data_IF_641714693124
#
_entry.id   IF_641714693124
#
_cell.length_a   1.000
_cell.length_b   1.000
_cell.length_c   1.000
_cell.angle_alpha   90.00
_cell.angle_beta   90.00
_cell.angle_gamma   90.00
#
_symmetry.space_group_name_H-M   'P 1'
#
loop_
_entity.id
_entity.type
_entity.pdbx_description
1 polymer ?
#
# COMPACT_ATOMS: atom_id res chain seq x y z
N UNK A 1 5.35 46.49 53.19
CA UNK A 1 4.66 46.61 51.96
C UNK A 1 5.25 44.95 51.54
N UNK A 2 4.30 43.61 51.59
CA UNK A 2 4.26 42.55 51.00
C UNK A 2 3.36 41.39 50.63
N UNK A 3 2.33 42.27 50.84
CA UNK A 3 1.19 41.48 50.96
C UNK A 3 0.40 41.74 49.58
N UNK A 4 0.77 42.35 49.03
CA UNK A 4 0.19 42.74 47.67
C UNK A 4 0.93 42.15 46.56
N UNK A 5 2.27 41.25 46.43
CA UNK A 5 2.77 41.34 45.55
C UNK A 5 2.77 39.74 44.93
N UNK A 6 2.94 39.21 46.41
CA UNK A 6 2.39 37.65 46.59
C UNK A 6 1.03 37.98 45.76
N UNK A 7 -0.45 38.36 46.29
CA UNK A 7 -1.27 38.28 45.27
C UNK A 7 -1.54 38.38 43.63
N UNK A 8 -0.66 39.31 43.41
CA UNK A 8 -0.35 39.37 41.83
C UNK A 8 0.57 38.45 41.36
N UNK A 9 1.35 38.04 42.36
CA UNK A 9 2.27 36.80 41.84
C UNK A 9 1.33 35.54 41.25
N UNK A 10 0.52 34.87 42.34
CA UNK A 10 -0.62 33.89 42.47
C UNK A 10 -1.85 34.39 41.11
N UNK A 11 -1.96 35.77 41.25
CA UNK A 11 -2.69 35.66 39.96
C UNK A 11 -2.25 35.69 38.38
N UNK A 12 -1.06 35.60 38.45
CA UNK A 12 -0.35 35.94 37.09
C UNK A 12 -0.15 34.52 37.05
N UNK A 13 0.28 33.34 38.05
CA UNK A 13 0.67 32.25 37.84
C UNK A 13 -0.68 31.07 37.70
N UNK A 14 -2.02 32.19 38.27
CA UNK A 14 -3.27 31.20 37.99
C UNK A 14 -3.66 31.84 36.62
N UNK A 15 -3.25 32.87 36.01
CA UNK A 15 -4.17 33.17 34.56
C UNK A 15 -2.98 32.31 33.70
N UNK A 16 -1.45 32.22 33.92
CA UNK A 16 -0.87 31.53 33.01
C UNK A 16 -0.95 30.13 32.84
N UNK A 17 -1.51 29.31 34.10
CA UNK A 17 -1.80 28.05 34.64
C UNK A 17 -3.44 27.70 33.04
N UNK A 18 -4.37 28.76 33.71
CA UNK A 18 -5.56 28.60 33.11
C UNK A 18 -5.30 28.80 31.45
N UNK A 19 -4.39 29.68 31.05
CA UNK A 19 -4.17 30.04 29.82
C UNK A 19 -3.56 28.99 29.03
N UNK A 20 -2.41 28.04 29.70
CA UNK A 20 -1.59 26.56 29.28
C UNK A 20 -2.79 25.52 29.68
N UNK A 21 -3.73 25.09 30.25
CA UNK A 21 -4.49 24.05 30.37
C UNK A 21 -5.74 24.87 28.92
N UNK A 22 -6.09 26.10 28.87
CA UNK A 22 -7.19 26.08 27.67
C UNK A 22 -6.28 25.78 26.73
N UNK A 23 -4.97 26.58 26.09
CA UNK A 23 -4.35 26.23 25.07
C UNK A 23 -3.70 24.00 25.27
N UNK A 24 -4.06 24.03 26.09
CA UNK A 24 -3.40 22.16 26.57
C UNK A 24 -4.60 21.49 25.73
N UNK A 25 -6.03 21.74 26.27
CA UNK A 25 -7.43 21.55 25.89
C UNK A 25 -7.84 21.52 24.40
N UNK A 26 -7.39 22.65 23.99
CA UNK A 26 -7.51 22.86 22.67
C UNK A 26 -6.59 22.38 21.63
N UNK A 27 -5.65 22.38 21.88
CA UNK A 27 -4.65 21.31 21.29
C UNK A 27 -5.02 19.93 21.17
N UNK A 28 -5.23 18.93 22.64
CA UNK A 28 -5.79 17.82 22.44
C UNK A 28 -7.12 17.54 21.56
N UNK A 29 -8.02 18.34 21.74
CA UNK A 29 -9.15 18.41 20.89
C UNK A 29 -9.20 18.16 19.22
N UNK A 30 -7.90 18.94 19.13
CA UNK A 30 -7.68 17.78 17.39
C UNK A 30 -7.25 17.12 16.87
N UNK A 31 -7.01 16.20 17.47
CA UNK A 31 -6.61 14.73 17.26
C UNK A 31 -8.13 14.12 17.18
N UNK A 32 -8.78 14.04 16.04
CA UNK A 32 -10.10 13.63 15.71
C UNK A 32 -10.13 13.55 14.30
N UNK A 33 -8.94 12.76 13.56
CA UNK A 33 -9.25 12.27 12.00
C UNK A 33 -9.21 10.66 12.47
N UNK A 34 -9.97 9.51 12.38
CA UNK A 34 -10.19 8.53 11.76
C UNK A 34 -11.41 8.10 11.76
N UNK A 35 -11.97 8.82 10.55
CA UNK A 35 -13.48 8.25 10.27
C UNK A 35 -13.33 6.90 10.39
N UNK A 36 -14.59 6.51 11.33
CA UNK A 36 -15.06 4.95 11.48
C UNK A 36 -15.70 4.94 10.07
N UNK A 37 -15.55 3.65 9.11
CA UNK A 37 -16.12 3.51 7.85
C UNK A 37 -17.47 2.64 8.56
N UNK A 38 -18.42 3.31 8.16
CA UNK A 38 -19.75 2.93 8.18
C UNK A 38 -20.21 1.57 8.05
N UNK A 39 -20.63 0.78 8.75
CA UNK A 39 -21.06 -0.86 8.14
C UNK A 39 -22.29 -0.24 7.45
N UNK A 40 -22.35 0.32 6.28
CA UNK A 40 -23.28 0.34 5.49
C UNK A 40 -23.25 -0.70 4.22
N UNK A 41 -24.10 -1.48 3.61
CA UNK A 41 -24.44 -2.64 2.57
C UNK A 41 -23.06 -1.59 1.40
N UNK A 42 -21.68 -2.19 1.19
CA UNK A 42 -21.39 -1.52 -0.09
C UNK A 42 -20.38 -2.71 -0.04
N UNK A 43 -19.88 -3.84 -0.90
CA UNK A 43 -18.96 -4.68 -1.20
C UNK A 43 -17.89 -3.80 -0.96
N UNK A 44 -16.47 -4.33 -0.34
CA UNK A 44 -15.24 -3.84 -0.20
C UNK A 44 -14.98 -3.34 -1.61
N UNK A 45 -15.30 -2.04 -1.58
CA UNK A 45 -14.24 -1.30 -3.39
C UNK A 45 -13.10 -1.96 -3.28
N UNK A 46 -12.37 -2.40 -4.02
CA UNK A 46 -10.84 -2.74 -4.65
C UNK A 46 -10.15 -1.54 -3.58
N UNK A 47 -8.82 -1.70 -3.27
CA UNK A 47 -7.72 -0.29 -2.92
C UNK A 47 -7.15 -0.15 -4.28
N UNK A 48 -7.76 1.79 -4.20
CA UNK A 48 -7.22 2.29 -5.09
C UNK A 48 -5.81 2.13 -6.00
N UNK A 49 -5.38 1.60 -6.94
CA UNK A 49 -4.25 1.24 -7.82
C UNK A 49 -3.17 1.99 -6.89
N UNK A 50 -3.36 3.89 -7.32
CA UNK A 50 -2.36 4.50 -7.30
C UNK A 50 -1.98 4.65 -5.71
N UNK A 51 -3.05 4.65 -5.06
CA UNK A 51 -2.59 4.80 -3.31
C UNK A 51 -1.76 3.19 -2.76
N UNK A 52 -2.10 2.60 -3.63
CA UNK A 52 -1.21 1.09 -3.41
C UNK A 52 0.09 1.11 -4.14
N UNK A 53 0.49 1.55 -4.93
CA UNK A 53 2.09 2.17 -5.52
C UNK A 53 2.49 2.88 -4.85
N UNK A 54 1.73 4.16 -4.25
CA UNK A 54 2.67 5.25 -3.10
C UNK A 54 2.96 4.34 -1.97
N UNK A 55 1.69 3.79 -1.14
CA UNK A 55 2.21 3.06 -0.16
C UNK A 55 2.87 2.13 -0.34
N UNK A 56 3.56 1.53 -1.73
CA UNK A 56 4.58 0.00 -1.94
C UNK A 56 5.78 1.06 -1.83
N UNK A 57 5.67 1.84 -2.91
CA UNK A 57 7.02 3.21 -2.98
C UNK A 57 7.75 3.77 -1.92
N UNK A 58 6.90 4.30 -0.74
CA UNK A 58 7.18 4.48 0.48
C UNK A 58 7.86 3.57 1.19
N UNK A 59 7.19 2.20 1.07
CA UNK A 59 7.88 1.40 1.94
C UNK A 59 9.23 0.62 1.15
N UNK A 60 9.86 1.53 -0.01
CA UNK A 60 11.00 0.93 -0.94
C UNK A 60 10.73 -0.04 -2.27
N UNK A 61 9.60 -0.55 -1.78
CA UNK A 61 8.83 -1.41 -2.85
C UNK A 61 8.94 -1.26 -4.93
N UNK A 62 9.73 -1.30 -5.73
CA UNK A 62 9.69 -1.49 -6.35
C UNK A 62 8.33 -2.22 -7.52
N UNK A 63 7.34 -2.06 -6.90
CA UNK A 63 6.08 -2.54 -7.53
C UNK A 63 5.23 -1.42 -8.17
N UNK A 64 4.20 -1.66 -9.60
CA UNK A 64 3.28 -0.31 -9.50
C UNK A 64 1.98 -1.24 -9.20
N UNK A 65 1.09 -0.97 -9.23
CA UNK A 65 -0.24 -1.28 -8.56
C UNK A 65 -0.98 -1.10 -9.99
N UNK A 66 -1.62 -2.24 -10.62
CA UNK A 66 -2.62 -1.51 -12.15
C UNK A 66 -3.88 -1.85 -11.72
N UNK A 67 -5.14 -1.19 -12.57
CA UNK A 67 -6.35 -2.21 -12.66
C UNK A 67 -6.09 -2.62 -13.86
N UNK A 68 -7.43 -3.29 -14.04
CA UNK A 68 -7.59 -4.52 -15.51
C UNK A 68 -6.97 -3.66 -17.05
N UNK A 69 -7.34 -2.14 -17.32
CA UNK A 69 -7.27 -1.67 -18.03
C UNK A 69 -5.77 -1.26 -18.39
N UNK A 70 -4.85 -1.06 -17.30
CA UNK A 70 -3.78 -0.76 -17.48
C UNK A 70 -3.01 -2.09 -17.81
N UNK A 71 -3.28 -3.15 -17.47
CA UNK A 71 -2.36 -3.94 -17.27
C UNK A 71 -2.39 -4.69 -18.52
N UNK A 72 -3.63 -4.52 -19.64
CA UNK A 72 -3.37 -5.10 -21.12
C UNK A 72 -2.24 -4.20 -21.36
N UNK A 73 -1.79 -3.31 -21.32
CA UNK A 73 -0.63 -2.26 -21.90
C UNK A 73 0.38 -2.29 -21.61
N UNK A 74 0.41 -2.92 -20.19
CA UNK A 74 2.20 -3.16 -19.56
C UNK A 74 2.23 -4.75 -20.23
N UNK A 75 1.69 -5.66 -20.56
CA UNK A 75 1.65 -6.79 -20.98
C UNK A 75 2.43 -6.99 -22.54
N UNK A 76 1.82 -6.01 -23.22
CA UNK A 76 2.37 -6.31 -24.72
C UNK A 76 3.60 -5.06 -24.89
N UNK A 77 4.11 -4.04 -24.38
CA UNK A 77 4.64 -3.18 -23.83
C UNK A 77 6.03 -3.01 -23.40
N UNK A 78 5.85 -3.64 -22.55
CA UNK A 78 7.14 -4.36 -21.46
C UNK A 78 8.05 -5.80 -21.32
N UNK A 79 8.96 -6.07 -21.05
CA UNK A 79 9.41 -7.20 -20.62
C UNK A 79 9.17 -7.11 -18.94
N UNK A 80 7.93 -7.73 -18.66
CA UNK A 80 7.76 -7.57 -17.29
C UNK A 80 7.30 -9.03 -16.71
N UNK A 81 7.00 -8.74 -15.25
CA UNK A 81 6.33 -9.74 -14.51
C UNK A 81 5.00 -9.15 -13.63
N UNK A 82 4.33 -9.74 -14.39
CA UNK A 82 2.87 -9.30 -13.33
C UNK A 82 2.05 -10.54 -12.48
N UNK A 83 2.03 -10.17 -10.98
CA UNK A 83 1.39 -10.67 -10.21
C UNK A 83 -0.58 -10.27 -10.72
N UNK A 84 -1.42 -11.23 -10.64
CA UNK A 84 -2.44 -11.23 -11.10
C UNK A 84 -3.25 -12.04 -9.90
N UNK A 85 -3.74 -10.86 -9.09
CA UNK A 85 -4.56 -11.22 -7.99
C UNK A 85 -5.77 -10.41 -7.73
N UNK A 86 -6.91 -11.00 -6.73
CA UNK A 86 -8.06 -9.98 -6.81
C UNK A 86 -8.55 -9.50 -5.36
N UNK A 87 -9.16 -8.63 -5.55
CA UNK A 87 -9.35 -8.34 -3.88
C UNK A 87 -9.97 -8.89 -2.78
N UNK A 88 -10.79 -9.74 -3.64
CA UNK A 88 -11.68 -10.82 -2.28
C UNK A 88 -11.00 -12.36 -2.34
N UNK A 89 -9.76 -12.55 -3.01
CA UNK A 89 -8.90 -13.53 -2.90
C UNK A 89 -7.64 -13.92 -1.56
N UNK A 90 -8.07 -14.82 -0.56
CA UNK A 90 -7.32 -14.84 0.53
C UNK A 90 -6.00 -15.37 0.21
N UNK A 91 -5.88 -15.88 -0.54
CA UNK A 91 -4.35 -16.22 -0.77
C UNK A 91 -3.74 -15.32 -1.54
N UNK A 92 -4.36 -14.16 -2.35
CA UNK A 92 -3.70 -13.37 -2.63
C UNK A 92 -2.81 -12.05 -1.81
N UNK A 93 -3.89 -12.14 -0.51
CA UNK A 93 -3.49 -11.42 0.27
C UNK A 93 -2.55 -12.14 1.01
N UNK A 94 -2.31 -12.74 1.05
CA UNK A 94 -0.87 -13.56 2.17
C UNK A 94 0.49 -13.55 0.85
N UNK A 95 0.04 -13.72 -0.36
CA UNK A 95 1.11 -13.75 -1.51
C UNK A 95 1.94 -12.40 -1.75
N UNK A 96 0.98 -11.31 -1.61
CA UNK A 96 1.18 -9.99 -1.88
C UNK A 96 2.05 -9.27 -1.88
N UNK A 97 2.83 -9.52 0.09
CA UNK A 97 3.85 -9.26 1.00
C UNK A 97 5.19 -9.40 0.13
N UNK A 98 4.95 -10.89 0.06
CA UNK A 98 6.10 -12.04 -0.40
C UNK A 98 6.80 -11.28 -1.69
N UNK A 99 5.75 -11.01 -2.41
CA UNK A 99 5.80 -10.37 -4.11
C UNK A 99 6.58 -8.89 -4.04
N UNK A 100 6.02 -8.41 -3.50
CA UNK A 100 6.37 -6.97 -2.93
C UNK A 100 8.06 -7.27 -2.49
N UNK A 101 8.26 -8.04 -1.54
CA UNK A 101 9.92 -7.97 -1.16
C UNK A 101 11.04 -8.22 -2.17
N UNK A 102 10.07 -9.14 -2.90
CA UNK A 102 11.06 -9.64 -4.07
C UNK A 102 11.52 -8.46 -5.06
N UNK A 103 10.76 -7.60 -5.22
CA UNK A 103 10.78 -6.24 -5.90
C UNK A 103 11.70 -5.72 -5.50
N UNK A 104 12.33 -5.58 -4.21
CA UNK A 104 13.54 -5.15 -3.80
C UNK A 104 15.10 -5.79 -4.16
N UNK A 105 14.79 -6.65 -4.63
CA UNK A 105 16.33 -7.18 -5.45
C UNK A 105 16.62 -6.75 -6.61
N UNK A 106 17.52 -6.44 -7.00
CA UNK A 106 17.77 -5.87 -7.98
C UNK A 106 17.87 -6.38 -9.29
N UNK A 107 17.30 -6.33 -10.48
CA UNK A 107 16.48 -6.99 -11.17
C UNK A 107 16.22 -6.19 -12.31
N UNK A 108 16.78 -6.39 -13.70
CA UNK A 108 16.27 -5.69 -15.10
C UNK A 108 14.77 -5.54 -15.00
N UNK A 109 14.25 -6.33 -14.53
CA UNK A 109 12.99 -6.77 -14.76
C UNK A 109 11.57 -6.05 -14.07
N UNK A 110 10.72 -5.24 -14.83
CA UNK A 110 9.66 -4.48 -14.39
C UNK A 110 8.66 -5.34 -13.66
N UNK A 111 8.26 -4.70 -12.09
CA UNK A 111 7.27 -5.95 -11.60
C UNK A 111 6.08 -4.99 -11.43
N UNK A 112 4.85 -5.94 -11.48
CA UNK A 112 3.49 -5.11 -11.71
C UNK A 112 2.44 -5.95 -10.97
N UNK A 113 1.68 -5.87 -10.40
CA UNK A 113 0.44 -6.35 -9.34
C UNK A 113 -0.80 -5.61 -10.12
N UNK A 114 -1.21 -6.46 -10.87
CA UNK A 114 -2.85 -6.65 -11.33
C UNK A 114 -3.99 -6.78 -10.81
N UNK A 115 -5.01 -5.60 -10.41
CA UNK A 115 -6.26 -5.97 -9.71
C UNK A 115 -7.25 -6.47 -10.87
N UNK A 116 -7.25 -8.08 -10.63
CA UNK A 116 -8.51 -8.32 -11.93
C UNK A 116 -9.90 -8.85 -11.30
N UNK A 117 -10.57 -7.84 -12.19
CA UNK A 117 -12.69 -8.29 -11.46
C UNK A 117 -13.33 -9.32 -11.89
N UNK A 118 -14.00 -10.11 -11.70
CA UNK A 118 -14.39 -11.32 -11.59
C UNK A 118 -14.84 -11.05 -13.26
N UNK A 119 -14.57 -12.46 -13.78
CA UNK A 119 -14.81 -12.69 -15.36
C UNK A 119 -13.74 -12.25 -16.08
N UNK A 120 -12.63 -11.76 -16.00
CA UNK A 120 -11.22 -12.20 -16.73
C UNK A 120 -10.68 -13.14 -17.15
N UNK A 121 -9.79 -13.33 -18.18
CA UNK A 121 -9.46 -14.51 -18.64
C UNK A 121 -8.55 -15.34 -17.54
N UNK A 122 -8.17 -14.95 -16.49
CA UNK A 122 -6.97 -15.26 -15.87
C UNK A 122 -8.20 -16.56 -14.53
N UNK A 123 -8.62 -17.67 -14.39
CA UNK A 123 -9.16 -18.04 -13.66
C UNK A 123 -8.72 -18.54 -12.57
N UNK A 124 -7.11 -19.19 -12.14
CA UNK A 124 -6.33 -19.13 -10.90
C UNK A 124 -5.90 -17.80 -10.57
N UNK A 125 -5.70 -17.05 -9.07
CA UNK A 125 -5.45 -15.99 -8.00
C UNK A 125 -4.43 -17.40 -7.25
N UNK A 126 -3.37 -16.36 -6.41
CA UNK A 126 -2.73 -15.83 -7.33
C UNK A 126 -2.14 -16.39 -8.61
N UNK A 127 -1.72 -15.69 -9.83
CA UNK A 127 -0.85 -15.87 -10.77
C UNK A 127 0.00 -14.97 -10.96
N UNK A 128 1.04 -15.34 -10.88
CA UNK A 128 2.81 -14.54 -11.27
C UNK A 128 3.03 -15.38 -12.87
N UNK A 129 3.27 -14.06 -13.68
CA UNK A 129 3.30 -14.35 -14.75
C UNK A 129 4.50 -13.25 -15.57
N UNK A 130 5.82 -13.84 -16.18
CA UNK A 130 6.40 -12.93 -17.17
C UNK A 130 6.03 -13.13 -18.57
N UNK A 131 6.04 -11.79 -18.83
CA UNK A 131 5.43 -11.33 -20.24
C UNK A 131 6.93 -11.02 -20.72
N UNK A 132 6.66 -11.25 -22.46
CA UNK A 132 7.96 -10.95 -23.24
C UNK A 132 7.26 -9.93 -24.07
N UNK A 133 8.67 -9.23 -24.70
CA UNK A 133 7.55 -8.02 -26.19
C UNK A 133 8.86 -8.29 -26.74
N UNK A 134 9.86 -9.54 -27.13
CA UNK A 134 10.15 -10.38 -27.88
C UNK A 134 9.45 -11.44 -28.61
N UNK A 135 8.52 -11.65 -28.34
CA UNK A 135 7.50 -12.75 -28.76
C UNK A 135 7.49 -14.13 -28.49
N UNK A 136 8.53 -14.50 -27.45
CA UNK A 136 8.55 -15.68 -26.50
C UNK A 136 7.12 -15.40 -26.00
N UNK A 137 7.22 -17.08 -25.39
CA UNK A 137 5.68 -17.43 -24.79
C UNK A 137 5.81 -16.60 -23.37
N UNK A 138 4.65 -16.73 -22.95
CA UNK A 138 4.73 -15.65 -21.41
C UNK A 138 4.66 -17.43 -20.31
N UNK A 139 6.29 -17.12 -19.61
CA UNK A 139 6.57 -17.86 -18.97
C UNK A 139 5.59 -17.72 -17.47
N UNK A 140 4.98 -18.95 -16.47
CA UNK A 140 4.44 -18.86 -15.35
C UNK A 140 5.11 -19.58 -14.22
N UNK A 141 5.28 -18.94 -13.13
CA UNK A 141 5.87 -18.94 -12.17
C UNK A 141 4.97 -20.20 -11.11
N UNK A 142 6.10 -21.26 -11.04
CA UNK A 142 5.35 -22.46 -10.43
C UNK A 142 6.12 -22.63 -9.07
N UNK A 143 7.61 -21.99 -8.87
CA UNK A 143 7.65 -22.03 -7.47
C UNK A 143 6.94 -21.08 -6.26
N UNK A 144 7.19 -21.93 -4.98
CA UNK A 144 6.80 -21.36 -3.88
C UNK A 144 6.60 -20.09 -3.98
N UNK A 145 5.38 -19.64 -3.10
CA UNK A 145 5.19 -18.13 -2.79
C UNK A 145 5.82 -17.31 -1.97
N UNK A 146 7.17 -17.46 -2.13
CA UNK A 146 8.22 -16.78 -0.77
C UNK A 146 8.98 -15.52 -1.65
N UNK A 147 9.27 -14.79 -0.76
CA UNK A 147 10.17 -13.39 -1.41
C UNK A 147 11.45 -14.12 -2.81
N UNK A 148 12.15 -15.29 -2.18
CA UNK A 148 13.18 -15.35 -3.06
C UNK A 148 12.95 -16.37 -4.02
N UNK A 149 12.08 -17.12 -3.92
CA UNK A 149 11.33 -17.45 -5.11
C UNK A 149 10.69 -16.40 -6.35
N UNK A 150 10.14 -15.45 -6.12
CA UNK A 150 9.57 -14.82 -6.94
C UNK A 150 11.07 -13.53 -7.35
N UNK A 151 11.72 -13.68 -6.58
CA UNK A 151 13.12 -12.98 -6.91
C UNK A 151 14.15 -13.74 -7.85
N UNK A 152 14.22 -14.62 -7.82
CA UNK A 152 14.62 -15.52 -8.76
C UNK A 152 14.37 -15.68 -10.16
N UNK A 153 12.98 -15.79 -9.85
CA UNK A 153 12.00 -15.81 -11.39
C UNK A 153 12.18 -14.40 -11.76
N UNK A 154 11.85 -13.62 -10.91
CA UNK A 154 12.37 -11.73 -11.79
C UNK A 154 14.01 -11.93 -12.29
N UNK A 155 14.78 -12.39 -12.00
CA UNK A 155 16.33 -12.53 -12.03
C UNK A 155 16.62 -13.00 -13.49
N UNK A 156 15.76 -14.37 -13.51
CA UNK A 156 16.31 -15.32 -14.45
C UNK A 156 16.16 -14.94 -15.94
N UNK A 157 16.97 -15.00 -17.06
CA UNK A 157 17.22 -14.06 -18.36
C UNK A 157 16.47 -15.69 -19.42
#
# INVERSE_FOLDING_TARGET
MSSTENHRSLIIWFVVLVVVVIVGFAVMAKTDVKGRPDAGTGKPSAPDPKKMTEKAAAKGYKVRFLDAAELKKVEHHDDCIVMYYADWCGYCKQALPAFLEASRVPGGTVMYAGNLRKGHPVSNFPTVVRHYTDGRAREFHKGPRTPSSYASFATTH
#
